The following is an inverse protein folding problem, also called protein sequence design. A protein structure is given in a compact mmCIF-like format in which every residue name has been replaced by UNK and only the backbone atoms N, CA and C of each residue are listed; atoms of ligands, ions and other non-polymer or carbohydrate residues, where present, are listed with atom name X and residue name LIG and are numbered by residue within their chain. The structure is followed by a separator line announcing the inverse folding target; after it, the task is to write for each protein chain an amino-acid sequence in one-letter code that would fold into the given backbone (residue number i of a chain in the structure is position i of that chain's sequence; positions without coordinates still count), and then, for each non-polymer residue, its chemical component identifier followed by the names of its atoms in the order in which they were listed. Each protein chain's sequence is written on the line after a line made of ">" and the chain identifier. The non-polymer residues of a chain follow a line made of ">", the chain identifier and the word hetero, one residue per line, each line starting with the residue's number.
data_IF_930824166680
#
_entry.id   IF_930824166680
#
_cell.length_a   1.000
_cell.length_b   1.000
_cell.length_c   1.000
_cell.angle_alpha   90.00
_cell.angle_beta   90.00
_cell.angle_gamma   90.00
#
_symmetry.space_group_name_H-M   'P 1'
#
loop_
_entity.id
_entity.type
_entity.pdbx_description
1 polymer ?
#
# COMPACT_ATOMS: atom_id res chain seq x y z
N UNK A 1 15.11 -9.31 -22.92
CA UNK A 1 16.73 -9.47 -22.52
C UNK A 1 16.83 -10.82 -22.45
N UNK A 2 17.69 -11.67 -23.10
CA UNK A 2 18.09 -13.07 -23.10
C UNK A 2 18.93 -13.46 -21.46
N UNK A 3 18.05 -13.65 -20.53
CA UNK A 3 18.61 -14.06 -19.49
C UNK A 3 18.50 -15.69 -19.88
N UNK A 4 19.82 -16.12 -19.15
CA UNK A 4 20.03 -17.34 -19.01
C UNK A 4 19.78 -17.87 -17.80
N UNK A 5 18.70 -18.78 -17.80
CA UNK A 5 17.92 -19.97 -16.41
C UNK A 5 18.59 -19.83 -15.38
N UNK A 6 19.90 -20.09 -15.40
CA UNK A 6 20.95 -19.89 -13.94
C UNK A 6 20.71 -18.38 -13.58
N UNK A 7 20.97 -17.24 -13.97
CA UNK A 7 20.68 -16.10 -13.90
C UNK A 7 19.48 -15.98 -13.01
N UNK A 8 18.44 -16.26 -13.75
CA UNK A 8 17.49 -16.32 -12.60
C UNK A 8 17.07 -17.00 -11.45
N UNK A 9 17.49 -18.40 -11.18
CA UNK A 9 17.54 -19.43 -10.26
C UNK A 9 18.66 -18.19 -9.44
N UNK A 10 19.66 -18.04 -9.65
CA UNK A 10 20.85 -17.50 -8.87
C UNK A 10 19.95 -16.50 -7.92
N UNK A 11 19.50 -15.26 -9.09
CA UNK A 11 18.71 -13.97 -8.32
C UNK A 11 17.46 -14.22 -7.38
N UNK A 12 16.49 -15.32 -7.80
CA UNK A 12 15.92 -15.92 -7.21
C UNK A 12 16.41 -16.59 -5.72
N UNK A 13 17.15 -17.84 -5.79
CA UNK A 13 17.56 -18.09 -4.47
C UNK A 13 18.25 -16.93 -3.55
N UNK A 14 18.60 -16.46 -4.47
CA UNK A 14 19.42 -15.09 -3.03
C UNK A 14 18.99 -14.22 -2.58
N UNK A 15 17.31 -14.20 -3.58
CA UNK A 15 16.07 -12.95 -2.83
C UNK A 15 15.34 -13.70 -2.35
N UNK A 16 15.20 -14.84 -2.19
CA UNK A 16 14.37 -15.81 -1.66
C UNK A 16 15.22 -16.28 0.04
N UNK A 17 16.77 -16.12 -0.11
CA UNK A 17 17.64 -16.46 0.59
C UNK A 17 17.76 -15.42 2.13
N UNK A 18 17.69 -14.09 1.18
CA UNK A 18 17.74 -13.16 1.83
C UNK A 18 16.34 -12.47 2.74
N UNK A 19 14.99 -12.74 2.08
CA UNK A 19 13.62 -12.77 2.52
C UNK A 19 14.07 -14.17 3.43
N UNK A 20 14.07 -15.68 3.38
CA UNK A 20 14.33 -16.10 4.33
C UNK A 20 15.13 -15.91 5.53
N UNK A 21 16.09 -14.99 5.52
CA UNK A 21 16.92 -14.61 6.28
C UNK A 21 16.23 -13.84 7.29
N UNK A 22 15.89 -12.34 6.62
CA UNK A 22 14.52 -12.24 7.75
C UNK A 22 13.18 -12.54 8.34
N UNK A 23 13.02 -13.55 7.65
CA UNK A 23 12.23 -14.50 8.62
C UNK A 23 12.70 -15.20 9.52
N UNK A 24 13.92 -15.80 9.47
CA UNK A 24 14.29 -16.84 10.09
C UNK A 24 15.30 -15.56 11.49
N UNK A 25 15.30 -14.54 11.20
CA UNK A 25 16.42 -14.08 12.56
C UNK A 25 14.96 -13.42 12.94
N UNK A 26 14.01 -12.77 12.06
CA UNK A 26 13.09 -11.40 12.86
C UNK A 26 12.11 -12.86 13.74
N UNK A 27 11.63 -14.03 13.34
CA UNK A 27 11.11 -14.80 13.88
C UNK A 27 10.69 -15.85 15.11
N UNK A 28 12.61 -15.83 14.89
CA UNK A 28 12.70 -16.42 16.45
C UNK A 28 12.73 -14.95 17.73
N UNK A 29 12.84 -13.89 17.44
CA UNK A 29 12.81 -12.71 18.06
C UNK A 29 11.61 -11.75 17.81
N UNK A 30 10.42 -11.88 18.29
CA UNK A 30 9.50 -11.08 17.68
C UNK A 30 9.59 -9.76 19.05
N UNK A 31 10.43 -8.70 18.50
CA UNK A 31 9.97 -7.38 19.52
C UNK A 31 9.90 -6.23 18.53
N UNK A 32 9.45 -5.37 19.23
CA UNK A 32 9.35 -4.24 18.10
C UNK A 32 10.31 -3.36 18.36
N UNK A 33 10.82 -3.34 16.70
CA UNK A 33 11.96 -2.88 16.07
C UNK A 33 11.86 -0.95 16.73
N UNK A 34 13.05 -0.55 16.95
CA UNK A 34 13.14 0.40 17.79
C UNK A 34 13.23 1.57 16.20
N UNK A 35 13.18 2.63 16.15
CA UNK A 35 12.79 3.80 14.73
C UNK A 35 14.12 3.63 14.12
N UNK A 36 15.43 3.49 15.33
CA UNK A 36 16.78 3.59 14.45
C UNK A 36 17.00 2.19 14.27
N UNK A 37 16.52 1.19 14.51
CA UNK A 37 16.67 -0.32 14.03
C UNK A 37 16.00 0.05 12.35
N UNK A 38 14.70 0.18 12.42
CA UNK A 38 14.03 -0.15 11.68
C UNK A 38 14.32 1.38 10.27
N UNK A 39 14.49 2.27 10.70
CA UNK A 39 15.16 3.06 9.65
C UNK A 39 16.71 2.63 9.06
N UNK A 40 17.27 1.71 9.78
CA UNK A 40 18.97 1.35 9.23
C UNK A 40 18.52 0.19 8.52
N UNK A 41 17.44 -1.10 8.60
CA UNK A 41 17.03 -1.69 8.56
C UNK A 41 16.32 -1.42 6.48
N UNK A 42 15.65 -0.27 6.98
CA UNK A 42 15.11 0.33 5.23
C UNK A 42 16.33 0.59 4.50
N UNK A 43 17.18 1.38 5.16
CA UNK A 43 18.71 1.80 4.41
C UNK A 43 18.75 0.56 3.97
N UNK A 44 19.56 -0.19 4.58
CA UNK A 44 20.36 -1.67 3.67
C UNK A 44 19.29 -2.26 2.62
N UNK A 45 18.17 -2.57 2.83
CA UNK A 45 17.17 -3.06 2.07
C UNK A 45 17.01 -1.93 0.05
N UNK A 46 17.11 -0.32 0.66
CA UNK A 46 17.35 0.48 -0.47
C UNK A 46 18.53 0.15 -0.89
N UNK A 47 19.79 0.51 -0.16
CA UNK A 47 20.64 -0.02 -0.81
C UNK A 47 21.64 -1.09 -1.37
N UNK A 48 20.49 -1.99 -1.00
CA UNK A 48 20.98 -3.44 -1.68
C UNK A 48 19.76 -3.43 -3.17
N UNK A 49 18.96 -2.91 -3.34
CA UNK A 49 18.06 -2.13 -4.52
C UNK A 49 18.59 -1.84 -5.40
N UNK A 50 19.29 -0.57 -5.14
CA UNK A 50 20.23 0.39 -5.72
C UNK A 50 21.75 -0.17 -6.17
N UNK A 51 22.51 -1.30 -5.59
CA UNK A 51 23.58 -2.09 -5.75
C UNK A 51 22.76 -2.85 -6.93
N UNK A 52 21.66 -3.29 -6.72
CA UNK A 52 21.34 -4.32 -7.90
C UNK A 52 20.82 -3.66 -9.13
N UNK A 53 20.19 -2.44 -9.29
CA UNK A 53 19.93 -1.09 -10.14
C UNK A 53 21.14 -1.04 -10.64
N UNK A 54 22.28 -0.56 -10.49
CA UNK A 54 23.54 -0.43 -10.72
C UNK A 54 24.22 -1.59 -11.13
N UNK A 55 23.89 -2.93 -10.63
CA UNK A 55 24.20 -3.92 -11.27
C UNK A 55 23.80 -3.98 -12.68
N UNK A 56 22.29 -4.12 -12.68
CA UNK A 56 21.56 -4.42 -14.35
C UNK A 56 21.72 -3.11 -15.37
N UNK A 57 22.64 -1.91 -14.90
CA UNK A 57 22.94 -0.85 -15.77
C UNK A 57 24.09 -1.29 -16.25
N UNK A 58 24.99 -1.62 -15.42
CA UNK A 58 26.77 -2.48 -15.84
C UNK A 58 26.33 -3.60 -16.70
N UNK A 59 25.46 -4.64 -16.53
CA UNK A 59 25.74 -5.37 -16.76
C UNK A 59 24.83 -6.62 -18.06
N UNK A 60 23.51 -5.44 -18.05
CA UNK A 60 22.56 -5.37 -19.17
C UNK A 60 22.27 -4.41 -19.73
N UNK A 61 22.44 -2.78 -19.57
CA UNK A 61 22.91 -2.03 -19.85
C UNK A 61 22.01 -0.52 -19.60
N UNK A 62 22.06 0.72 -19.49
CA UNK A 62 21.23 1.77 -19.25
C UNK A 62 19.51 1.50 -19.27
N UNK A 63 19.34 1.35 -20.12
CA UNK A 63 18.08 0.64 -20.83
C UNK A 63 17.04 0.24 -19.31
N UNK A 64 17.97 -1.32 -19.50
CA UNK A 64 17.20 -1.97 -18.33
C UNK A 64 17.61 -1.49 -16.98
N UNK A 65 18.63 -1.13 -16.45
CA UNK A 65 18.64 -0.09 -15.46
C UNK A 65 17.74 1.09 -15.13
N UNK A 66 17.00 1.97 -15.96
CA UNK A 66 16.23 2.62 -16.06
C UNK A 66 15.27 2.43 -15.66
N UNK A 67 14.71 1.25 -16.67
CA UNK A 67 13.65 0.11 -16.27
C UNK A 67 13.52 -1.06 -14.78
N UNK A 68 13.81 -0.94 -14.41
CA UNK A 68 14.42 -1.55 -12.75
C UNK A 68 14.21 -0.40 -12.42
N UNK A 69 14.74 0.65 -12.09
CA UNK A 69 14.80 1.89 -10.98
C UNK A 69 13.37 2.38 -11.24
N UNK A 70 12.61 2.42 -12.33
CA UNK A 70 11.34 3.41 -12.38
C UNK A 70 10.55 2.25 -12.06
N UNK A 71 10.53 0.88 -12.22
CA UNK A 71 9.74 -0.34 -11.49
C UNK A 71 9.64 -0.20 -10.10
N UNK A 72 10.70 -0.46 -9.64
CA UNK A 72 11.14 -0.57 -8.24
C UNK A 72 10.91 0.82 -7.55
N UNK A 73 10.89 1.95 -8.10
CA UNK A 73 10.49 2.84 -7.55
C UNK A 73 9.09 2.91 -7.39
N UNK A 74 8.12 2.45 -8.37
CA UNK A 74 6.73 2.89 -8.98
C UNK A 74 6.20 1.75 -7.44
N UNK A 75 6.58 0.25 -7.63
CA UNK A 75 6.18 -0.85 -6.83
C UNK A 75 6.80 -0.38 -5.42
N UNK A 76 7.46 0.32 -5.08
CA UNK A 76 7.80 0.75 -3.29
C UNK A 76 7.51 1.85 -3.20
N UNK A 77 6.47 2.64 -3.73
CA UNK A 77 5.76 3.68 -3.45
C UNK A 77 4.32 2.87 -3.84
N UNK A 78 3.96 2.11 -4.58
CA UNK A 78 2.73 1.92 -4.46
C UNK A 78 2.15 0.81 -3.26
N UNK A 79 3.36 0.08 -2.65
CA UNK A 79 3.54 -0.72 -1.56
C UNK A 79 3.22 0.16 -0.11
N UNK A 80 3.92 1.39 0.14
CA UNK A 80 3.92 2.16 1.00
C UNK A 80 2.52 2.39 1.24
N UNK A 81 1.80 3.10 0.16
CA UNK A 81 0.14 3.25 -0.08
C UNK A 81 -0.56 2.12 0.85
N UNK A 82 -0.03 0.61 0.09
CA UNK A 82 -0.72 -0.60 0.84
C UNK A 82 -0.64 -0.63 2.43
N UNK A 83 0.43 0.10 2.84
CA UNK A 83 0.58 0.14 4.20
C UNK A 83 -0.41 0.66 4.74
N UNK A 84 -1.03 1.27 4.75
CA UNK A 84 -2.26 2.03 5.04
C UNK A 84 -3.22 1.22 5.14
N UNK A 85 -3.59 0.48 4.30
CA UNK A 85 -4.94 -0.59 3.97
C UNK A 85 -4.56 -1.95 5.53
N UNK A 86 -2.98 -1.86 5.72
CA UNK A 86 -2.69 -3.04 6.44
C UNK A 86 -3.07 -2.14 8.31
N UNK A 87 -2.63 -1.22 7.94
CA UNK A 87 -3.01 -0.22 9.14
C UNK A 87 -4.35 -0.42 9.96
N UNK A 88 -5.14 0.16 8.82
CA UNK A 88 -6.74 0.14 8.88
C UNK A 88 -7.41 -1.45 9.31
N UNK A 89 -6.62 -2.46 8.57
CA UNK A 89 -6.99 -4.09 9.00
C UNK A 89 -6.86 -4.54 10.13
N UNK A 90 -5.78 -3.78 10.77
CA UNK A 90 -4.87 -4.66 12.07
C UNK A 90 -5.44 -3.37 13.07
N UNK A 91 -5.69 -2.58 13.12
CA UNK A 91 -6.34 -1.57 14.42
C UNK A 91 -7.88 -2.20 14.35
N UNK A 92 -8.46 -2.04 12.78
CA UNK A 92 -10.11 -2.62 13.10
C UNK A 92 -10.29 -4.08 13.54
N UNK A 93 -9.68 -4.68 13.40
CA UNK A 93 -9.26 -6.30 14.02
C UNK A 93 -8.75 -6.66 15.28
N UNK A 94 -8.28 -4.96 15.80
CA UNK A 94 -7.80 -5.09 17.25
C UNK A 94 -6.45 -6.16 17.41
N UNK A 95 -5.52 -6.05 16.34
CA UNK A 95 -4.82 -6.89 16.43
C UNK A 95 -3.52 -6.51 17.31
N UNK A 96 -3.17 -7.40 18.57
CA UNK A 96 -2.32 -6.89 19.27
C UNK A 96 -0.66 -6.92 18.79
N UNK A 97 -0.23 -5.63 19.43
CA UNK A 97 1.25 -5.16 18.78
C UNK A 97 2.02 -6.23 18.64
N UNK A 98 1.98 -7.26 19.71
CA UNK A 98 3.42 -8.09 19.46
C UNK A 98 2.80 -9.47 18.63
N UNK A 99 1.85 -9.49 17.79
CA UNK A 99 1.26 -10.15 17.08
C UNK A 99 1.10 -9.63 15.42
N UNK A 100 1.04 -7.96 15.35
CA UNK A 100 1.10 -7.50 14.05
C UNK A 100 2.39 -8.03 13.14
N UNK A 101 3.83 -8.05 13.83
CA UNK A 101 4.72 -8.52 13.15
C UNK A 101 4.56 -9.60 12.12
N UNK A 102 4.39 -10.77 13.20
CA UNK A 102 3.70 -12.46 12.25
C UNK A 102 2.81 -11.97 11.47
N UNK A 103 1.56 -11.00 11.81
CA UNK A 103 0.70 -10.84 10.56
C UNK A 103 1.36 -9.90 9.26
N UNK A 104 2.31 -9.27 9.03
CA UNK A 104 2.56 -8.47 8.56
C UNK A 104 3.60 -9.50 7.59
N UNK A 105 4.67 -10.43 8.25
CA UNK A 105 5.45 -10.92 7.90
C UNK A 105 4.40 -12.24 6.90
N UNK A 106 3.70 -12.93 7.76
CA UNK A 106 2.83 -13.80 6.57
C UNK A 106 1.84 -13.28 5.26
N UNK A 107 1.77 -11.74 5.82
CA UNK A 107 1.26 -11.28 4.65
C UNK A 107 2.16 -10.60 3.44
N UNK A 108 3.27 -10.38 3.84
CA UNK A 108 4.51 -10.04 2.95
C UNK A 108 5.00 -11.56 1.76
N UNK A 109 4.36 -12.88 2.63
CA UNK A 109 5.55 -14.05 2.13
C UNK A 109 3.64 -13.86 1.14
N UNK A 110 2.39 -14.00 1.22
CA UNK A 110 1.68 -14.43 0.61
C UNK A 110 1.67 -13.03 -0.49
N UNK A 111 1.70 -12.22 -0.28
CA UNK A 111 1.95 -11.26 -1.62
C UNK A 111 2.66 -11.28 -2.12
N UNK A 112 4.37 -11.71 -2.05
CA UNK A 112 5.33 -12.17 -3.11
C UNK A 112 4.59 -13.44 -3.90
N UNK A 113 3.83 -14.22 -3.21
CA UNK A 113 3.49 -15.56 -3.85
C UNK A 113 2.42 -14.90 -4.79
N UNK A 114 1.62 -14.47 -4.51
CA UNK A 114 0.36 -13.80 -5.23
C UNK A 114 0.86 -12.65 -6.53
N UNK A 115 1.93 -12.18 -6.27
CA UNK A 115 2.61 -11.63 -7.19
C UNK A 115 3.35 -12.16 -7.89
N UNK A 116 4.03 -12.99 -7.86
CA UNK A 116 4.63 -14.15 -8.52
C UNK A 116 3.79 -14.48 -9.46
N UNK A 117 2.57 -14.77 -8.85
CA UNK A 117 1.37 -15.64 -9.75
C UNK A 117 1.11 -14.39 -10.57
N UNK A 118 0.68 -13.40 -10.44
CA UNK A 118 -0.36 -12.63 -11.44
C UNK A 118 1.62 -12.26 -12.47
N UNK A 119 2.02 -11.73 -11.95
CA UNK A 119 3.84 -11.63 -12.92
C UNK A 119 3.81 -12.58 -14.11
N UNK A 120 3.81 -13.88 -13.97
CA UNK A 120 4.13 -15.28 -14.42
C UNK A 120 2.73 -15.00 -15.66
N UNK A 121 1.31 -15.27 -14.96
CA UNK A 121 -0.07 -14.91 -16.11
C UNK A 121 0.42 -13.64 -17.07
N UNK A 122 0.65 -12.37 -16.53
CA UNK A 122 0.59 -11.05 -17.07
C UNK A 122 1.61 -11.58 -18.17
N UNK A 123 2.62 -11.95 -17.54
CA UNK A 123 4.27 -12.52 -18.86
C UNK A 123 3.59 -12.57 -20.03
N UNK A 124 2.61 -14.15 -19.83
CA UNK A 124 2.08 -14.75 -20.68
C UNK A 124 0.82 -13.83 -21.63
N UNK A 125 0.20 -13.21 -20.72
CA UNK A 125 -1.11 -12.56 -20.83
C UNK A 125 -0.98 -11.32 -22.47
N UNK A 126 -0.02 -10.86 -21.85
CA UNK A 126 1.00 -9.23 -23.06
C UNK A 126 2.27 -9.90 -24.01
N UNK A 127 2.43 -11.25 -24.06
CA UNK A 127 3.37 -12.07 -24.77
C UNK A 127 2.11 -12.42 -26.51
N UNK A 128 0.94 -12.72 -25.71
CA UNK A 128 -0.34 -13.16 -26.82
C UNK A 128 -0.94 -11.91 -27.52
N UNK A 129 -1.44 -10.75 -26.45
CA UNK A 129 -2.65 -9.78 -26.93
C UNK A 129 -1.86 -8.33 -26.58
N UNK A 130 -1.50 -7.67 -27.56
CA UNK A 130 -1.27 -6.34 -27.28
C UNK A 130 -2.55 -5.10 -26.69
N UNK A 131 -4.00 -5.86 -26.72
CA UNK A 131 -4.86 -5.41 -26.52
C UNK A 131 -5.12 -5.29 -25.11
N UNK A 132 -4.45 -6.34 -24.32
CA UNK A 132 -4.05 -6.11 -22.58
C UNK A 132 -3.47 -4.91 -21.90
N UNK A 133 -3.16 -4.27 -23.13
CA UNK A 133 -2.25 -3.01 -22.78
C UNK A 133 -3.43 -1.88 -22.76
N UNK A 134 -4.28 -2.00 -23.99
CA UNK A 134 -5.57 -1.26 -23.34
C UNK A 134 -6.42 -1.22 -22.51
N UNK A 135 -6.39 -2.69 -22.08
CA UNK A 135 -7.34 -2.63 -20.51
C UNK A 135 -6.85 -2.43 -19.52
N UNK A 136 -4.92 -2.49 -19.18
CA UNK A 136 -4.13 -1.51 -18.28
C UNK A 136 -4.05 -0.54 -18.32
N UNK A 137 -4.17 0.14 -19.42
CA UNK A 137 -3.85 1.23 -19.27
C UNK A 137 -5.28 2.40 -19.14
N UNK A 138 -6.41 1.31 -18.76
CA UNK A 138 -7.50 2.02 -18.88
C UNK A 138 -8.19 1.97 -17.98
N UNK A 139 -7.65 0.56 -16.99
CA UNK A 139 -7.66 0.01 -15.74
C UNK A 139 -7.05 1.36 -14.70
N UNK A 140 -5.49 1.54 -15.19
CA UNK A 140 -4.52 2.39 -14.50
C UNK A 140 -5.47 3.91 -14.33
N UNK A 141 -5.67 4.30 -15.34
CA UNK A 141 -6.43 6.03 -15.15
C UNK A 141 -7.68 5.68 -14.54
N UNK A 142 -8.77 4.24 -14.99
CA UNK A 142 -9.67 4.63 -13.08
C UNK A 142 -9.44 4.48 -11.95
N UNK A 143 -7.94 3.46 -11.64
CA UNK A 143 -7.47 3.73 -10.99
C UNK A 143 -7.33 4.89 -10.25
N UNK A 144 -6.28 5.53 -11.09
CA UNK A 144 -5.99 7.40 -10.64
C UNK A 144 -7.27 8.32 -10.33
N UNK A 145 -8.18 8.38 -11.23
CA UNK A 145 -9.37 9.08 -10.66
C UNK A 145 -10.30 8.68 -9.30
N UNK A 146 -9.82 7.55 -9.29
CA UNK A 146 -10.54 7.08 -8.12
C UNK A 146 -10.10 7.08 -6.72
N UNK A 147 -8.56 7.15 -6.98
CA UNK A 147 -8.14 7.49 -5.82
C UNK A 147 -7.78 9.08 -5.42
N UNK A 148 -7.64 9.88 -6.48
CA UNK A 148 -8.05 11.16 -6.52
C UNK A 148 -9.18 11.94 -5.81
N UNK A 149 -10.01 11.15 -6.35
CA UNK A 149 -11.72 11.64 -6.16
C UNK A 149 -12.06 10.98 -4.55
N UNK A 150 -11.38 9.89 -3.94
CA UNK A 150 -11.63 9.75 -2.93
C UNK A 150 -10.46 10.26 -1.63
N UNK A 151 -9.64 11.13 -2.46
CA UNK A 151 -8.73 11.77 -1.39
C UNK A 151 -9.65 13.14 -1.17
N UNK A 152 -10.33 13.26 -2.19
CA UNK A 152 -10.82 14.73 -2.26
C UNK A 152 -12.41 14.36 -1.46
N UNK A 153 -12.86 13.56 -0.69
CA UNK A 153 -14.11 13.47 -0.26
C UNK A 153 -13.82 13.26 1.39
N UNK A 154 -12.70 14.06 1.56
CA UNK A 154 -12.60 13.97 3.35
C UNK A 154 -13.17 14.58 3.89
N UNK A 155 -14.58 14.49 4.52
CA UNK A 155 -15.38 15.13 5.09
C UNK A 155 -16.32 14.64 6.11
N UNK A 156 -16.97 13.32 5.67
CA UNK A 156 -17.97 12.42 6.14
C UNK A 156 -17.84 10.91 6.66
N UNK A 157 -17.80 10.40 7.64
CA UNK A 157 -17.71 9.25 8.30
C UNK A 157 -17.13 8.12 6.91
N UNK A 158 -16.42 7.90 7.25
CA UNK A 158 -15.84 6.70 7.37
C UNK A 158 -15.91 5.79 8.46
N UNK A 159 -17.36 5.58 8.84
CA UNK A 159 -18.21 4.38 9.29
C UNK A 159 -17.87 3.11 8.68
N UNK A 160 -16.99 2.17 9.49
CA UNK A 160 -17.21 0.93 9.64
C UNK A 160 -16.84 0.56 7.76
N UNK A 161 -15.61 -0.23 7.82
CA UNK A 161 -14.51 -0.66 7.14
C UNK A 161 -15.19 -2.09 6.12
N UNK A 162 -16.34 -1.80 5.15
CA UNK A 162 -16.65 -2.82 4.34
C UNK A 162 -16.21 -4.18 4.34
N UNK A 163 -15.07 -4.20 3.91
CA UNK A 163 -14.50 -4.95 3.91
C UNK A 163 -14.06 -6.22 5.63
N UNK A 164 -14.12 -5.09 6.99
CA UNK A 164 -14.12 -5.93 7.54
C UNK A 164 -15.73 -6.42 8.26
N UNK A 165 -16.31 -5.75 7.67
CA UNK A 165 -17.74 -5.84 7.64
C UNK A 165 -18.46 -7.43 7.19
N UNK A 166 -17.68 -7.44 5.74
CA UNK A 166 -18.04 -8.62 4.90
C UNK A 166 -17.37 -9.64 5.78
N UNK A 167 -16.05 -9.93 5.87
CA UNK A 167 -15.24 -10.59 6.75
C UNK A 167 -15.97 -11.17 8.32
N UNK A 168 -16.64 -10.16 9.12
CA UNK A 168 -17.13 -10.44 9.97
C UNK A 168 -18.64 -11.46 10.01
N UNK A 169 -19.42 -11.13 8.80
CA UNK A 169 -20.41 -11.67 8.10
C UNK A 169 -20.36 -12.91 7.97
N UNK A 170 -19.46 -13.33 7.43
CA UNK A 170 -19.09 -14.47 6.48
C UNK A 170 -17.95 -15.71 7.25
N UNK A 171 -17.73 -15.14 8.46
CA UNK A 171 -16.90 -16.63 8.96
C UNK A 171 -17.11 -16.76 10.52
N UNK A 172 -17.37 -17.52 10.96
CA UNK A 172 -17.82 -18.11 12.39
C UNK A 172 -16.45 -17.77 13.18
N UNK A 173 -16.50 -16.65 13.81
CA UNK A 173 -15.20 -15.70 14.42
C UNK A 173 -15.25 -16.29 16.35
N UNK A 174 -14.11 -16.27 17.10
CA UNK A 174 -14.03 -16.29 18.43
C UNK A 174 -13.20 -15.23 18.56
N UNK A 175 -14.01 -13.77 19.89
CA UNK A 175 -13.37 -12.64 19.73
C UNK A 175 -11.54 -13.01 20.38
N UNK A 176 -11.38 -13.93 20.30
CA UNK A 176 -9.86 -14.37 21.17
C UNK A 176 -8.74 -14.64 20.17
N UNK A 177 -7.63 -13.95 20.70
CA UNK A 177 -6.29 -14.37 19.67
C UNK A 177 -5.86 -15.44 20.71
N UNK A 178 -5.60 -16.05 19.96
CA UNK A 178 -5.13 -17.59 20.53
C UNK A 178 -3.28 -17.60 20.11
N UNK A 179 -3.01 -16.44 20.26
CA UNK A 179 -1.44 -16.11 19.70
C UNK A 179 -1.33 -16.15 17.95
N UNK A 180 0.04 -16.57 17.86
CA UNK A 180 -0.05 -17.18 15.71
C UNK A 180 -0.86 -18.51 15.57
N UNK A 181 -1.32 -19.02 16.08
CA UNK A 181 -2.25 -20.08 15.58
C UNK A 181 -3.35 -19.38 15.08
N UNK A 182 -3.21 -20.03 13.80
CA UNK A 182 -4.21 -19.88 12.34
C UNK A 182 -5.66 -20.76 12.67
N UNK A 183 -6.10 -21.89 13.40
CA UNK A 183 -6.80 -22.23 13.73
C UNK A 183 -6.76 -23.16 15.30
N UNK A 184 -7.62 -22.80 16.10
CA UNK A 184 -7.72 -23.49 17.36
C UNK A 184 -8.96 -24.46 17.41
N UNK A 185 -8.94 -25.33 18.69
CA UNK A 185 -10.36 -26.31 18.64
C UNK A 185 -11.12 -25.84 19.78
N UNK A 186 -12.29 -25.49 20.09
CA UNK A 186 -12.95 -25.31 21.05
C UNK A 186 -13.99 -26.30 20.92
N UNK A 187 -14.96 -27.02 21.92
CA UNK A 187 -15.88 -27.96 21.91
C UNK A 187 -15.56 -28.95 21.14
N UNK A 188 -14.10 -29.51 20.31
CA UNK A 188 -14.21 -30.62 19.71
C UNK A 188 -14.54 -30.25 18.68
N UNK A 189 -14.63 -29.09 17.93
CA UNK A 189 -14.56 -28.41 16.20
C UNK A 189 -13.49 -27.70 16.56
N UNK A 190 -12.77 -28.14 14.85
CA UNK A 190 -11.51 -26.85 14.23
C UNK A 190 -12.46 -25.73 13.54
N UNK A 191 -12.31 -24.66 14.48
CA UNK A 191 -12.53 -22.97 13.76
C UNK A 191 -11.18 -22.38 13.67
N UNK A 192 -11.63 -21.26 13.12
CA UNK A 192 -10.22 -20.24 12.79
C UNK A 192 -10.47 -19.25 13.37
N UNK A 193 -9.16 -18.73 13.82
CA UNK A 193 -9.08 -18.17 14.64
C UNK A 193 -8.99 -16.73 13.86
N UNK A 194 -9.04 -15.19 15.07
CA UNK A 194 -8.72 -13.79 14.53
C UNK A 194 -7.58 -13.81 13.88
N UNK A 195 -6.50 -14.53 14.24
CA UNK A 195 -5.04 -13.77 13.23
C UNK A 195 -4.94 -14.77 11.39
N UNK A 196 -5.51 -16.15 11.68
CA UNK A 196 -6.23 -16.31 10.21
C UNK A 196 -7.19 -15.63 9.38
N UNK A 197 -8.20 -14.75 10.00
CA UNK A 197 -8.65 -13.63 9.73
C UNK A 197 -8.10 -12.33 9.35
N UNK A 198 -7.17 -12.02 10.05
CA UNK A 198 -6.15 -11.15 10.04
C UNK A 198 -5.47 -11.16 7.96
N UNK A 199 -4.96 -12.91 8.75
CA UNK A 199 -3.90 -13.02 7.16
C UNK A 199 -4.71 -12.96 5.89
N UNK A 200 -5.95 -13.61 5.89
CA UNK A 200 -6.75 -13.84 4.71
C UNK A 200 -7.09 -12.24 4.69
N UNK A 201 -7.27 -11.18 5.30
CA UNK A 201 -7.89 -10.11 4.92
C UNK A 201 -6.44 -9.23 4.36
N UNK A 202 -5.27 -9.46 4.73
CA UNK A 202 -4.36 -8.35 4.34
C UNK A 202 -3.73 -9.86 3.03
N UNK A 203 -3.78 -10.67 2.89
CA UNK A 203 -3.59 -11.42 1.27
C UNK A 203 -4.82 -11.07 0.37
N UNK A 204 -6.00 -10.65 0.84
CA UNK A 204 -7.15 -10.39 -0.33
C UNK A 204 -6.76 -8.94 -0.51
N UNK A 205 -6.30 -7.99 0.71
CA UNK A 205 -5.62 -6.63 -0.09
C UNK A 205 -4.77 -6.54 -0.64
N UNK A 206 -3.74 -7.39 -0.53
CA UNK A 206 -2.40 -7.68 -1.29
C UNK A 206 -2.98 -7.76 -2.90
N UNK A 207 -3.82 -8.51 -3.03
CA UNK A 207 -4.58 -8.91 -4.37
C UNK A 207 -5.04 -7.61 -5.41
N UNK A 208 -5.79 -7.09 -4.33
CA UNK A 208 -6.83 -5.80 -4.54
C UNK A 208 -5.36 -4.94 -5.39
N UNK A 209 -4.55 -4.72 -4.31
CA UNK A 209 -3.74 -3.90 -4.59
C UNK A 209 -2.59 -4.31 -6.23
N UNK A 210 -2.73 -5.61 -6.57
CA UNK A 210 -1.73 -6.40 -7.58
C UNK A 210 -2.71 -6.01 -8.27
N UNK A 211 -3.89 -5.51 -8.42
CA UNK A 211 -4.73 -5.27 -9.93
C UNK A 211 -4.26 -3.68 -10.57
N UNK A 212 -3.91 -3.05 -9.62
CA UNK A 212 -3.39 -1.62 -9.96
C UNK A 212 -1.68 -1.59 -10.28
N UNK A 213 -1.07 -2.38 -9.13
CA UNK A 213 0.83 -2.65 -9.47
C UNK A 213 0.97 -3.05 -10.72
N UNK A 214 0.81 -4.41 -11.06
CA UNK A 214 0.95 -5.49 -12.18
C UNK A 214 0.60 -4.68 -13.54
N UNK A 215 -0.17 -4.06 -13.85
CA UNK A 215 -0.27 -3.00 -15.13
C UNK A 215 0.97 -1.60 -14.88
N UNK A 216 0.35 -1.53 -13.71
CA UNK A 216 1.83 -0.53 -13.82
C UNK A 216 3.00 -0.80 -13.78
N UNK A 217 3.83 -1.76 -13.83
CA UNK A 217 5.14 -2.11 -14.19
C UNK A 217 5.49 -2.81 -15.04
N UNK A 218 4.39 -3.48 -15.41
CA UNK A 218 4.01 -3.70 -17.24
C UNK A 218 4.36 -2.76 -17.81
N UNK A 219 3.79 -1.44 -17.51
CA UNK A 219 3.94 -0.25 -18.53
C UNK A 219 5.38 0.41 -18.30
N UNK A 220 6.16 0.12 -17.71
CA UNK A 220 7.33 0.58 -17.46
C UNK A 220 8.54 -0.35 -17.88
N UNK A 221 7.94 -1.69 -17.97
CA UNK A 221 9.30 -2.77 -18.53
C UNK A 221 8.44 -4.31 -19.03
N UNK A 222 9.08 -4.77 -20.14
CA UNK A 222 7.95 -5.74 -20.69
C UNK A 222 9.16 -7.05 -20.30
N UNK A 223 10.22 -6.86 -19.09
CA UNK A 223 10.90 -8.22 -18.89
C UNK A 223 10.57 -8.68 -17.49
N UNK A 224 10.12 -9.72 -17.57
CA UNK A 224 9.88 -10.30 -16.25
C UNK A 224 10.73 -10.54 -15.10
N UNK A 225 11.81 -10.78 -15.63
CA UNK A 225 12.70 -10.62 -14.69
C UNK A 225 12.50 -9.54 -14.17
N UNK A 226 12.68 -8.04 -14.56
CA UNK A 226 12.88 -6.75 -13.77
C UNK A 226 12.02 -6.34 -13.19
N UNK A 227 10.68 -7.07 -13.78
CA UNK A 227 9.26 -7.12 -12.86
C UNK A 227 9.01 -7.59 -11.55
N UNK A 228 9.71 -9.09 -11.42
CA UNK A 228 10.29 -9.83 -10.53
C UNK A 228 11.05 -8.86 -9.41
N UNK A 229 12.28 -8.45 -10.21
CA UNK A 229 13.27 -8.33 -8.78
C UNK A 229 12.56 -6.97 -8.40
N UNK A 230 12.55 -5.95 -9.07
CA UNK A 230 11.84 -4.74 -8.70
C UNK A 230 10.74 -5.05 -7.52
N UNK A 231 10.14 -5.99 -7.49
CA UNK A 231 8.37 -6.24 -6.48
C UNK A 231 9.44 -6.48 -5.64
N UNK A 232 9.69 -7.60 -5.33
CA UNK A 232 10.95 -8.57 -4.52
C UNK A 232 11.62 -7.54 -4.09
N UNK A 233 12.78 -6.52 -4.24
CA UNK A 233 12.89 -5.48 -3.31
C UNK A 233 12.14 -3.94 -3.20
N UNK A 234 11.23 -3.52 -4.22
CA UNK A 234 9.60 -3.17 -3.10
C UNK A 234 9.24 -3.14 -1.98
N UNK A 235 9.20 -5.10 -1.31
CA UNK A 235 8.31 -5.27 -0.53
C UNK A 235 9.30 -5.44 0.51
N UNK A 236 10.73 -5.56 0.49
CA UNK A 236 11.66 -5.89 1.26
C UNK A 236 11.81 -4.72 1.83
N UNK A 237 11.63 -4.90 3.37
CA UNK A 237 11.50 -3.60 3.91
C UNK A 237 10.18 -3.25 4.82
N UNK A 238 9.41 -3.43 4.31
CA UNK A 238 7.81 -3.33 4.02
C UNK A 238 7.44 -3.60 5.83
N UNK A 239 7.71 -4.43 6.22
CA UNK A 239 7.33 -4.55 7.82
C UNK A 239 8.31 -3.40 8.62
N UNK A 240 10.11 -3.27 8.53
CA UNK A 240 10.33 -2.15 9.29
C UNK A 240 9.92 -0.85 8.55
N UNK A 241 9.14 -0.51 7.73
CA UNK A 241 8.78 1.09 7.29
C UNK A 241 7.49 0.88 8.25
N UNK A 242 6.54 -0.29 8.23
CA UNK A 242 5.35 0.21 8.98
C UNK A 242 5.81 0.69 10.92
N UNK A 243 6.84 -0.17 11.30
CA UNK A 243 7.01 0.41 12.81
C UNK A 243 7.36 1.62 12.85
N UNK A 244 8.25 1.88 11.67
CA UNK A 244 8.97 3.44 11.39
C UNK A 244 7.51 4.10 11.41
N UNK A 245 6.89 4.26 10.48
CA UNK A 245 5.58 4.71 10.04
C UNK A 245 4.60 4.98 11.30
N UNK A 246 4.15 4.31 12.51
CA UNK A 246 3.20 4.86 13.03
C UNK A 246 3.27 6.47 13.64
N UNK A 247 4.22 7.01 13.52
CA UNK A 247 4.02 8.61 12.87
C UNK A 247 4.84 9.21 12.04
N UNK A 248 4.92 8.42 10.89
CA UNK A 248 5.42 8.98 9.47
C UNK A 248 4.73 8.89 8.26
N UNK A 249 4.27 7.87 8.56
CA UNK A 249 2.53 7.92 7.36
C UNK A 249 1.72 9.08 7.55
N UNK A 250 1.26 9.23 8.56
CA UNK A 250 0.48 10.52 9.30
C UNK A 250 1.13 11.53 9.24
N UNK A 251 2.34 11.87 8.21
CA UNK A 251 2.80 12.99 7.48
C UNK A 251 3.03 12.92 6.23
N UNK A 252 2.38 12.05 5.67
CA UNK A 252 2.41 11.95 4.41
C UNK A 252 0.93 12.18 3.90
N UNK A 253 0.70 13.17 3.96
CA UNK A 253 -0.84 13.42 3.29
C UNK A 253 -1.46 13.15 2.29
N UNK A 254 -0.26 13.93 0.85
CA UNK A 254 -0.13 13.96 -0.01
C UNK A 254 0.22 12.15 -0.63
N UNK A 255 0.54 10.95 -0.07
CA UNK A 255 0.90 10.03 -0.58
C UNK A 255 -0.22 9.83 -1.73
N UNK A 256 -0.79 9.20 -1.89
CA UNK A 256 -2.41 8.81 -2.42
C UNK A 256 -2.71 10.02 -3.77
N UNK A 257 -2.34 11.38 -3.03
CA UNK A 257 -2.78 11.84 -4.65
C UNK A 257 -1.63 11.61 -5.28
N UNK A 258 -0.35 11.57 -4.80
CA UNK A 258 1.09 11.16 -6.03
C UNK A 258 1.18 10.11 -6.04
N UNK A 259 0.20 8.93 -5.77
CA UNK A 259 0.37 7.76 -6.23
C UNK A 259 -0.72 8.16 -7.78
N UNK A 260 -1.81 8.91 -7.20
CA UNK A 260 -3.08 8.82 -8.90
C UNK A 260 -2.55 9.23 -9.73
N UNK A 261 -1.43 10.41 -9.43
CA UNK A 261 -0.81 11.16 -10.80
C UNK A 261 0.10 9.79 -11.57
N UNK A 262 1.40 9.05 -10.49
CA UNK A 262 1.74 8.42 -11.23
C UNK A 262 1.15 7.51 -11.96
N UNK A 263 0.08 6.85 -11.28
CA UNK A 263 -0.28 5.89 -11.77
C UNK A 263 -1.24 6.18 -13.41
N UNK A 264 -1.80 7.88 -13.44
CA UNK A 264 -2.33 8.30 -14.85
C UNK A 264 -1.10 8.43 -15.55
N UNK A 265 -0.03 9.06 -15.07
CA UNK A 265 0.80 9.09 -16.33
C UNK A 265 1.35 7.95 -17.11
N UNK A 266 1.39 7.06 -15.98
CA UNK A 266 1.74 5.16 -16.56
C UNK A 266 0.74 4.61 -17.36
N UNK A 267 -0.68 5.09 -16.95
CA UNK A 267 -1.90 4.38 -17.66
C UNK A 267 -2.28 5.13 -19.05
N UNK A 268 -1.62 6.71 -19.12
CA UNK A 268 -1.78 6.96 -20.61
C UNK A 268 -0.62 6.60 -21.54
N UNK A 269 0.95 6.55 -20.47
CA UNK A 269 1.86 5.72 -21.40
C UNK A 269 1.29 4.61 -22.03
N UNK A 270 0.73 3.23 -21.52
CA UNK A 270 0.22 1.78 -21.63
C UNK A 270 -1.13 2.04 -22.89
N UNK A 271 -1.81 2.93 -23.05
CA UNK A 271 -2.82 3.57 -23.42
C UNK A 271 -1.62 3.57 -25.13
N UNK A 272 -0.78 5.00 -24.88
CA UNK A 272 -0.11 5.40 -26.22
C UNK A 272 0.57 3.88 -26.76
N UNK A 273 1.18 3.26 -25.79
CA UNK A 273 2.24 2.30 -26.15
C UNK A 273 1.67 0.98 -27.17
N UNK A 274 0.35 0.48 -26.71
CA UNK A 274 -1.13 -0.12 -27.42
C UNK A 274 -1.51 -0.06 -28.50
N UNK A 275 -1.52 1.55 -28.62
CA UNK A 275 -1.63 1.97 -29.98
C UNK A 275 -0.75 2.46 -31.23
N UNK A 276 0.16 2.73 -30.32
CA UNK A 276 1.97 2.08 -31.60
C UNK A 276 2.00 0.35 -31.97
N UNK A 277 1.88 -0.13 -30.91
CA UNK A 277 1.45 -1.37 -31.30
C UNK A 277 0.70 -2.08 -32.06
N UNK A 278 -0.64 -2.09 -31.87
CA UNK A 278 -1.90 -2.52 -32.33
C UNK A 278 -1.89 -1.73 -34.34
N UNK A 279 -1.22 -0.77 -34.54
CA UNK A 279 -0.82 -0.04 -35.97
C UNK A 279 0.49 -1.15 -36.92
N UNK A 280 1.00 -1.96 -36.06
CA UNK A 280 1.71 -2.43 -36.61
C UNK A 280 1.50 -3.94 -37.04
N UNK A 281 0.84 -5.00 -36.22
CA UNK A 281 0.00 -6.05 -36.17
C UNK A 281 -1.19 -6.20 -37.00
N UNK A 282 -2.21 -5.10 -36.84
CA UNK A 282 -2.92 -4.84 -37.25
C UNK A 282 -3.55 -3.98 -38.32
N UNK A 283 -4.08 -4.50 -39.45
CA UNK A 283 -4.09 -3.17 -40.79
C UNK A 283 -5.30 -2.60 -40.38
N UNK A 284 -5.88 -2.90 -39.48
CA UNK A 284 -7.23 -1.85 -38.88
C UNK A 284 -6.65 -1.61 -37.33
N UNK A 285 -6.58 -0.55 -37.07
CA UNK A 285 -6.37 -0.40 -35.61
C UNK A 285 -7.83 -0.64 -34.66
N UNK A 286 -7.21 -1.82 -33.27
CA UNK A 286 -8.57 -1.86 -32.18
C UNK A 286 -9.53 -0.97 -32.07
N UNK A 287 -8.68 0.52 -31.90
CA UNK A 287 -9.55 1.72 -32.01
C UNK A 287 -10.90 1.78 -33.02
N UNK A 288 -12.07 1.87 -32.82
CA UNK A 288 -12.97 2.01 -33.66
C UNK A 288 -12.72 3.27 -34.46
N UNK A 289 -13.79 3.62 -35.70
CA UNK A 289 -13.56 4.59 -36.04
C UNK A 289 -13.40 6.25 -34.99
N UNK A 290 -14.27 6.06 -34.09
CA UNK A 290 -14.42 7.18 -33.22
C UNK A 290 -12.88 7.88 -32.52
N UNK A 291 -12.19 6.91 -32.83
CA UNK A 291 -10.34 6.93 -32.01
C UNK A 291 -9.55 6.94 -33.59
N UNK A 292 -9.86 7.26 -34.09
CA UNK A 292 -9.14 7.09 -35.74
C UNK A 292 -8.41 8.79 -35.72
N UNK A 293 -8.80 9.64 -35.24
CA UNK A 293 -8.16 10.74 -34.92
C UNK A 293 -7.15 10.64 -33.96
N UNK A 294 -7.34 10.00 -32.97
CA UNK A 294 -6.26 9.96 -31.80
C UNK A 294 -4.79 9.16 -32.66
N UNK A 295 -4.99 7.61 -33.00
CA UNK A 295 -4.09 7.22 -33.07
C UNK A 295 -3.38 8.30 -34.77
N UNK A 296 -3.80 8.68 -35.63
CA UNK A 296 -3.04 9.70 -36.57
C UNK A 296 -2.38 10.30 -36.18
N UNK A 297 -2.92 11.15 -34.51
CA UNK A 297 -2.48 12.50 -34.01
C UNK A 297 -0.67 11.40 -33.24
N UNK A 298 -1.23 10.14 -32.79
CA UNK A 298 -0.08 9.93 -31.89
C UNK A 298 0.93 9.41 -32.79
N UNK A 299 0.83 9.06 -34.25
CA UNK A 299 1.88 8.67 -34.94
C UNK A 299 2.59 9.96 -35.34
N UNK A 300 1.99 11.28 -35.37
CA UNK A 300 2.85 12.42 -36.07
C UNK A 300 3.66 12.94 -34.78
N UNK A 301 3.57 12.30 -33.61
CA UNK A 301 4.24 12.60 -32.23
C UNK A 301 6.18 12.03 -32.52
N UNK A 302 6.85 12.62 -32.42
CA UNK A 302 8.25 11.98 -32.21
C UNK A 302 8.46 10.65 -31.70
N UNK A 303 8.86 9.72 -31.85
CA UNK A 303 8.82 8.51 -31.34
C UNK A 303 7.75 7.87 -31.59
N UNK A 304 6.79 8.13 -32.43
CA UNK A 304 5.27 7.19 -32.31
C UNK A 304 4.59 7.40 -30.80
N UNK A 305 4.79 8.19 -30.05
CA UNK A 305 4.30 8.55 -29.03
C UNK A 305 5.07 7.59 -27.57
N UNK A 306 5.82 7.22 -27.99
CA UNK A 306 6.49 6.59 -27.05
C UNK A 306 6.99 6.79 -25.49
N UNK A 307 6.86 7.16 -24.60
CA UNK A 307 7.66 7.86 -23.30
C UNK A 307 8.78 7.02 -23.01
N UNK A 308 9.57 7.97 -22.88
CA UNK A 308 10.88 7.30 -22.71
C UNK A 308 10.80 7.46 -20.90
N UNK A 309 11.58 6.23 -20.30
CA UNK A 309 12.16 5.62 -19.23
C UNK A 309 12.91 6.39 -18.65
N UNK A 310 13.44 7.47 -19.18
CA UNK A 310 13.97 8.65 -18.27
C UNK A 310 13.04 9.83 -17.84
N UNK A 311 11.91 9.81 -19.03
CA UNK A 311 11.08 11.02 -18.64
C UNK A 311 10.20 10.08 -17.57
N UNK A 312 9.74 9.02 -17.52
CA UNK A 312 8.99 8.29 -16.73
C UNK A 312 9.58 8.39 -15.48
N UNK A 313 11.05 7.73 -15.11
CA UNK A 313 11.42 8.17 -14.07
C UNK A 313 11.51 9.63 -13.26
N UNK A 314 12.06 10.54 -14.14
CA UNK A 314 12.01 12.06 -13.61
C UNK A 314 10.28 12.54 -13.12
N UNK A 315 9.09 11.88 -14.06
CA UNK A 315 7.87 11.97 -13.68
C UNK A 315 7.65 11.36 -12.01
N UNK A 316 8.34 10.17 -12.24
CA UNK A 316 7.87 9.42 -11.02
C UNK A 316 9.00 10.32 -9.83
N UNK A 317 9.72 10.07 -9.92
CA UNK A 317 10.59 10.87 -8.93
C UNK A 317 10.24 12.62 -8.28
N UNK A 318 9.83 13.35 -9.04
CA UNK A 318 9.69 14.58 -9.57
C UNK A 318 8.22 14.51 -8.20
N UNK A 319 6.89 13.89 -9.00
CA UNK A 319 6.40 13.66 -8.00
C UNK A 319 6.21 13.13 -6.96
N UNK A 320 6.98 11.93 -6.53
CA UNK A 320 7.19 11.43 -5.05
C UNK A 320 7.94 12.56 -4.45
N UNK A 321 8.93 13.23 -5.06
CA UNK A 321 10.01 14.01 -4.22
C UNK A 321 8.73 15.36 -3.37
N UNK A 322 8.14 15.64 -4.75
CA UNK A 322 6.92 16.92 -4.29
C UNK A 322 5.81 16.85 -3.54
N UNK A 323 4.94 15.15 -3.52
CA UNK A 323 4.34 14.91 -2.65
C UNK A 323 4.96 14.46 -1.04
N UNK A 324 6.10 14.27 -0.89
CA UNK A 324 6.88 14.11 -0.21
C UNK A 324 6.98 15.27 0.96
N UNK A 325 7.74 16.06 0.35
CA UNK A 325 8.04 18.10 0.96
C UNK A 325 6.73 18.36 1.17
N UNK A 326 6.03 18.47 0.26
CA UNK A 326 4.54 18.48 0.54
C UNK A 326 4.33 18.24 1.61
N UNK A 327 4.35 16.99 1.56
CA UNK A 327 3.39 16.67 3.13
C UNK A 327 4.17 16.67 4.51
N UNK A 328 5.53 16.83 3.99
CA UNK A 328 6.25 17.06 4.91
C UNK A 328 5.78 18.36 5.69
N UNK A 329 6.07 19.54 5.00
CA UNK A 329 5.95 21.10 4.85
C UNK A 329 4.38 20.76 5.61
N UNK A 330 3.53 20.44 5.50
CA UNK A 330 1.64 20.77 6.13
C UNK A 330 1.67 19.79 7.17
N UNK A 331 2.53 18.75 7.46
CA UNK A 331 2.71 17.94 8.77
C UNK A 331 3.05 18.82 10.03
N UNK A 332 4.11 19.52 9.55
CA UNK A 332 5.03 20.46 10.78
C UNK A 332 3.72 21.65 10.81
N UNK A 333 3.46 22.11 10.00
CA UNK A 333 2.62 23.08 9.76
C UNK A 333 1.36 23.32 10.73
N UNK A 334 0.74 21.65 10.68
CA UNK A 334 -0.74 21.21 11.64
C UNK A 334 -0.37 21.08 12.87
N UNK A 335 1.34 21.13 13.44
CA UNK A 335 2.26 20.59 14.47
C UNK A 335 1.99 22.08 15.38
N UNK A 336 2.48 23.18 14.43
CA UNK A 336 3.06 24.10 15.15
C UNK A 336 1.53 25.10 15.34
N UNK A 337 0.30 24.95 14.28
CA UNK A 337 -0.85 25.61 14.56
C UNK A 337 -1.88 24.43 15.88
N UNK A 338 -1.29 23.59 16.41
CA UNK A 338 -2.27 22.98 17.32
C UNK A 338 -3.96 21.97 17.24
N UNK A 339 -3.69 22.01 15.05
CA UNK A 339 -4.25 21.03 14.77
C UNK A 339 -4.00 19.44 15.24
N UNK A 340 -4.86 18.91 15.72
CA UNK A 340 -4.29 17.31 15.79
C UNK A 340 -4.69 16.95 14.80
N UNK A 341 -3.43 15.70 14.39
CA UNK A 341 -3.61 14.85 13.00
C UNK A 341 -5.10 14.27 13.23
N UNK A 342 -5.64 14.49 12.23
CA UNK A 342 -7.21 13.69 11.58
C UNK A 342 -7.21 12.58 12.22
N UNK A 343 -8.67 12.10 12.32
CA UNK A 343 -9.59 11.40 13.30
C UNK A 343 -8.78 10.18 13.51
N UNK A 344 -7.75 9.31 12.69
CA UNK A 344 -7.36 8.38 13.30
C UNK A 344 -6.77 8.54 14.25
N UNK A 345 -6.05 9.79 14.91
CA UNK A 345 -5.28 9.50 16.07
C UNK A 345 -6.19 9.21 17.38
N UNK A 346 -7.36 9.18 17.10
CA UNK A 346 -8.60 9.29 18.54
C UNK A 346 -8.79 7.58 18.86
N UNK A 347 -8.39 6.88 17.81
CA UNK A 347 -8.32 5.33 17.86
C UNK A 347 -7.62 4.64 18.75
N UNK A 348 -6.22 5.53 18.11
CA UNK A 348 -4.43 4.87 18.87
C UNK A 348 -4.70 5.56 20.14
N UNK A 349 -4.98 6.60 20.19
CA UNK A 349 -5.05 7.79 22.04
C UNK A 349 -5.95 7.13 22.72
N UNK A 350 -6.89 6.49 22.43
CA UNK A 350 -7.67 6.02 23.70
C UNK A 350 -7.54 4.24 23.87
N UNK A 351 -6.71 3.42 23.01
CA UNK A 351 -5.90 2.33 22.68
C UNK A 351 -4.94 2.62 23.65
N UNK A 352 -4.08 3.49 23.48
CA UNK A 352 -2.90 3.97 24.53
C UNK A 352 -2.75 4.42 26.11
N UNK A 353 -4.34 4.58 26.65
CA UNK A 353 -4.78 5.23 28.06
C UNK A 353 -4.69 3.64 28.67
N UNK A 354 -3.76 3.40 30.02
CA UNK A 354 -4.20 2.59 31.21
C UNK A 354 -5.69 2.42 31.19
N UNK A 355 -6.34 1.08 30.85
CA UNK A 355 -7.46 0.96 31.38
C UNK A 355 -7.82 1.42 32.61
N UNK A 356 -6.85 1.86 33.70
CA UNK A 356 -6.89 1.85 34.74
C UNK A 356 -6.86 3.94 34.67
N UNK A 357 -6.30 4.09 34.09
CA UNK A 357 -6.32 5.73 34.20
C UNK A 357 -7.49 6.27 33.27
N UNK A 358 -7.95 5.40 32.44
CA UNK A 358 -9.55 5.40 31.96
C UNK A 358 -10.39 5.54 33.12
N UNK A 359 -11.06 4.49 33.89
CA UNK A 359 -11.42 4.71 35.23
C UNK A 359 -11.27 5.24 36.40
N UNK A 360 -9.89 5.90 36.32
CA UNK A 360 -10.40 6.87 37.45
C UNK A 360 -10.38 8.37 36.64
N UNK A 361 -10.08 8.07 35.37
CA UNK A 361 -10.98 9.67 34.88
C UNK A 361 -12.30 9.98 34.80
N UNK A 362 -13.32 8.55 34.92
CA UNK A 362 -14.40 8.73 34.82
C UNK A 362 -14.94 8.81 35.98
N UNK A 363 -14.38 7.97 36.86
CA UNK A 363 -14.69 7.95 38.49
C UNK A 363 -14.66 9.07 39.27
N UNK A 364 -13.60 10.43 38.86
CA UNK A 364 -13.46 12.04 38.79
C UNK A 364 -14.32 12.65 38.49
N UNK A 365 -14.79 12.30 36.98
CA UNK A 365 -15.92 13.02 36.72
C UNK A 365 -17.08 12.76 37.05
N UNK A 366 -17.49 11.65 37.68
CA UNK A 366 -18.76 10.89 38.33
C UNK A 366 -18.68 11.51 39.72
N UNK A 367 -17.56 11.98 40.34
CA UNK A 367 -17.88 12.49 41.49
C UNK A 367 -17.98 13.70 41.98
N UNK A 368 -17.61 14.27 40.42
CA UNK A 368 -17.54 16.28 40.86
C UNK A 368 -19.11 16.68 40.61
N UNK A 369 -20.26 15.81 39.91
CA UNK A 369 -21.56 16.12 39.75
C UNK A 369 -22.48 16.08 40.86
N UNK A 370 -22.63 15.76 41.97
CA UNK A 370 -23.25 15.91 43.01
C UNK A 370 -23.10 16.76 44.45
N UNK A 371 -22.50 17.67 43.83
CA UNK A 371 -22.42 18.85 45.04
C UNK A 371 -23.06 20.20 45.09
N UNK A 372 -24.19 20.79 45.07
CA UNK A 372 -24.79 21.78 44.82
C UNK A 372 -25.99 21.74 43.46
N UNK A 373 -27.53 21.75 44.13
CA UNK A 373 -28.44 22.40 43.79
C UNK A 373 -29.71 21.92 44.23
N UNK A 374 -29.44 21.78 45.75
CA UNK A 374 -31.03 21.56 46.89
C UNK A 374 -30.51 22.81 47.20
N UNK A 375 -30.36 23.81 47.38
CA UNK A 375 -31.02 24.97 48.43
C UNK A 375 -31.27 26.46 47.63
N UNK A 376 -32.54 25.86 46.89
CA UNK A 376 -33.15 27.37 46.31
C UNK A 376 -34.81 27.61 46.90
N UNK A 377 -34.88 28.56 48.28
CA UNK A 377 -35.90 28.73 48.72
C UNK A 377 -36.91 29.42 47.49
N UNK A 378 -38.48 28.44 47.43
CA UNK A 378 -39.18 28.64 46.97
C UNK A 378 -40.02 30.08 47.41
N UNK A 379 -39.79 30.77 46.49
CA UNK A 379 -40.46 32.36 46.51
C UNK A 379 -41.81 32.03 46.40
N UNK A 380 -43.09 31.93 47.88
CA UNK A 380 -44.27 31.96 47.31
C UNK A 380 -45.17 32.83 47.13
N UNK A 381 -45.86 33.55 45.85
CA UNK A 381 -47.07 34.47 45.78
C UNK A 381 -48.12 34.24 46.02
N UNK A 382 -48.35 34.63 47.37
CA UNK A 382 -49.35 34.44 48.00
C UNK A 382 -49.54 35.60 49.36
N UNK A 383 -49.08 36.77 49.44
CA UNK A 383 -49.76 37.75 50.58
C UNK A 383 -50.24 39.36 49.66
N UNK A 384 -50.94 39.70 49.36
CA UNK A 384 -51.94 41.14 49.53
C UNK A 384 -51.17 42.43 48.66
N UNK A 385 -52.42 42.96 48.18
CA UNK A 385 -53.27 44.37 47.95
C UNK A 385 -52.39 45.32 47.22
#
# INVERSE_FOLDING_TARGET
>A
MNIHLYVWIITAVVLVGVLAFDIFIIGRRPHEPSMKEAGIAVAIYVGLAVIFGIGVTIFAGPRYGGEFFAGWLTEYSLSMDNLFIFIIIMGSLKVPRHLQQFALLVGIVLALIFRGIFIAVGAVAIDRFAAVFYLFGLFLIYTAIKLAVDYSKHEEETGDNAMVRFARRHLPFVDEYHGTKLTAKIDGKRVLTSMALVIIALGSADILFALDSIPAIYGLTQEPFLVFTANVFALMGLRQLYFLIGGLLKRLVYLSLGLSVILAFIGVKLFLHAMHESGQYAGTPVVGPAMQWAYDTVKTLPNEGEIPIWLSLTVIIGVLLITTVASLIRSRWNVEHGLEPDAHGREETAAARDPEEVRAAHEREAGTGSENDTDRPLHNPHDLR
#
